data_IF_454410620050
#
_entry.id   IF_454410620050
#
_cell.length_a   1.000
_cell.length_b   1.000
_cell.length_c   1.000
_cell.angle_alpha   90.00
_cell.angle_beta   90.00
_cell.angle_gamma   90.00
#
_symmetry.space_group_name_H-M   'P 1'
#
loop_
_entity.id
_entity.type
_entity.pdbx_description
1 polymer ?
#
# COMPACT_ATOMS: atom_id res chain seq x y z
N UNK A 1 27.37 -20.81 12.45
CA UNK A 1 26.51 -18.97 12.38
C UNK A 1 26.91 -19.33 10.57
N UNK A 2 27.38 -19.51 9.64
CA UNK A 2 27.73 -18.84 8.61
C UNK A 2 26.27 -19.90 7.80
N UNK A 3 26.44 -20.63 7.93
CA UNK A 3 25.22 -22.23 7.18
C UNK A 3 23.68 -21.23 7.95
N UNK A 4 23.18 -20.76 9.16
CA UNK A 4 21.74 -20.24 9.59
C UNK A 4 21.60 -19.11 8.44
N UNK A 5 21.92 -18.16 8.01
CA UNK A 5 22.24 -16.98 7.27
C UNK A 5 21.85 -17.48 6.07
N UNK A 6 22.46 -18.82 5.66
CA UNK A 6 22.07 -19.01 4.13
C UNK A 6 20.53 -19.62 4.26
N UNK A 7 20.25 -20.40 5.50
CA UNK A 7 18.90 -21.49 5.26
C UNK A 7 17.99 -20.17 5.31
N UNK A 8 18.34 -19.14 5.89
CA UNK A 8 16.81 -17.84 6.15
C UNK A 8 16.97 -16.79 4.98
N UNK A 9 17.73 -16.74 4.17
CA UNK A 9 17.79 -16.26 2.53
C UNK A 9 17.33 -17.12 1.83
N UNK A 10 17.40 -18.24 1.92
CA UNK A 10 16.93 -19.64 1.05
C UNK A 10 15.57 -20.04 1.61
N UNK A 11 14.91 -19.35 2.37
CA UNK A 11 13.74 -19.73 2.83
C UNK A 11 13.40 -21.12 2.84
N UNK A 12 13.99 -22.03 3.44
CA UNK A 12 13.75 -23.64 3.34
C UNK A 12 14.05 -24.01 4.95
N UNK A 13 12.75 -24.01 5.41
CA UNK A 13 12.52 -24.95 6.67
C UNK A 13 11.64 -26.34 6.19
N UNK A 14 11.68 -27.18 7.47
CA UNK A 14 10.56 -28.22 7.55
C UNK A 14 9.13 -27.67 6.92
N UNK A 15 8.62 -28.81 6.31
CA UNK A 15 7.22 -28.80 6.33
C UNK A 15 6.16 -28.76 8.21
N UNK A 16 5.35 -27.63 7.94
CA UNK A 16 4.59 -28.24 9.61
C UNK A 16 3.83 -28.89 9.27
N UNK A 17 3.68 -30.37 10.77
CA UNK A 17 3.34 -31.01 10.77
C UNK A 17 1.76 -31.33 10.26
N UNK A 18 1.20 -32.16 9.60
CA UNK A 18 -0.60 -32.37 9.21
C UNK A 18 -1.37 -32.15 10.44
N UNK A 19 -0.95 -32.47 11.81
CA UNK A 19 -2.19 -32.53 12.72
C UNK A 19 -2.32 -30.67 13.07
N UNK A 20 -1.52 -30.25 12.18
CA UNK A 20 -2.46 -28.83 12.45
C UNK A 20 -3.70 -28.46 10.93
N UNK A 21 -4.44 -27.28 11.06
CA UNK A 21 -5.31 -26.98 10.42
C UNK A 21 -4.74 -26.68 8.95
N UNK A 22 -5.20 -26.84 7.52
CA UNK A 22 -4.99 -26.16 6.61
C UNK A 22 -4.72 -24.28 6.70
N UNK A 23 -5.60 -23.70 7.45
CA UNK A 23 -5.20 -22.41 7.62
C UNK A 23 -4.32 -22.06 8.15
N UNK A 24 -3.93 -22.51 9.12
CA UNK A 24 -2.39 -22.45 9.76
C UNK A 24 -1.35 -22.51 9.42
N UNK A 25 -1.15 -23.82 8.67
CA UNK A 25 0.00 -24.19 7.79
C UNK A 25 -0.01 -23.30 6.69
N UNK A 26 -1.32 -23.04 5.93
CA UNK A 26 -1.12 -21.70 4.99
C UNK A 26 -0.05 -20.14 5.41
N UNK A 27 -1.03 -19.68 6.43
CA UNK A 27 -0.36 -18.65 7.37
C UNK A 27 1.13 -18.99 8.13
N UNK A 28 1.57 -19.81 8.00
CA UNK A 28 3.09 -19.71 8.58
C UNK A 28 3.42 -19.75 7.22
N UNK A 29 3.42 -20.54 5.68
CA UNK A 29 4.12 -20.14 4.27
C UNK A 29 4.08 -19.18 4.14
N UNK A 30 2.94 -17.97 4.34
CA UNK A 30 3.08 -16.80 3.98
C UNK A 30 3.54 -16.01 4.72
N UNK A 31 4.22 -16.35 6.18
CA UNK A 31 4.96 -15.14 7.15
C UNK A 31 6.21 -15.34 6.25
N UNK A 32 6.89 -16.67 6.15
CA UNK A 32 8.21 -17.22 5.95
C UNK A 32 8.40 -17.10 4.49
N UNK A 33 7.49 -16.07 3.34
CA UNK A 33 7.84 -15.35 2.64
C UNK A 33 9.14 -14.90 2.37
N UNK A 34 10.15 -14.46 1.14
CA UNK A 34 11.44 -14.04 1.29
C UNK A 34 11.24 -12.68 0.80
N UNK A 35 10.34 -12.36 0.30
CA UNK A 35 9.28 -11.06 -0.24
C UNK A 35 8.61 -9.93 0.81
N UNK A 36 9.23 -9.31 1.32
CA UNK A 36 8.54 -8.52 2.26
C UNK A 36 7.39 -8.02 1.69
N UNK A 37 6.97 -7.67 0.44
CA UNK A 37 5.34 -7.56 0.10
C UNK A 37 4.53 -8.48 -0.10
N UNK A 38 4.78 -9.96 -0.01
CA UNK A 38 3.67 -10.82 -0.29
C UNK A 38 3.91 -11.39 1.15
N UNK A 39 4.57 -10.60 2.36
CA UNK A 39 3.69 -11.00 3.85
C UNK A 39 2.49 -10.31 3.89
N UNK A 40 1.64 -10.84 4.62
CA UNK A 40 0.40 -10.53 5.05
C UNK A 40 0.91 -9.37 6.10
N UNK A 41 0.49 -8.45 6.32
CA UNK A 41 -0.21 -7.17 7.74
C UNK A 41 -0.05 -7.52 8.94
N UNK A 42 0.43 -7.31 9.92
CA UNK A 42 -0.54 -7.79 10.89
C UNK A 42 -1.91 -7.35 11.30
N UNK A 43 -2.61 -6.22 10.55
CA UNK A 43 -4.09 -6.51 10.29
C UNK A 43 -4.71 -7.25 9.49
N UNK A 44 -4.11 -7.40 8.81
CA UNK A 44 -4.13 -8.90 7.41
C UNK A 44 -4.61 -10.30 8.08
N UNK A 45 -3.93 -10.53 9.34
CA UNK A 45 -3.58 -11.57 9.95
C UNK A 45 -4.93 -12.14 10.97
N UNK A 46 -5.11 -10.40 11.72
CA UNK A 46 -5.64 -10.24 12.55
C UNK A 46 -7.17 -10.71 12.52
N UNK A 47 -7.72 -10.17 10.71
CA UNK A 47 -8.59 -10.51 10.26
C UNK A 47 -9.21 -11.50 9.89
N UNK A 48 -7.95 -12.79 9.97
CA UNK A 48 -8.66 -14.45 9.51
C UNK A 48 -9.78 -14.84 10.75
N UNK A 49 -10.57 -15.30 10.23
CA UNK A 49 -11.62 -15.81 11.44
C UNK A 49 -10.98 -16.98 12.46
N UNK A 50 -9.95 -17.90 12.06
CA UNK A 50 -9.90 -18.26 12.89
C UNK A 50 -8.83 -17.96 13.80
N UNK A 51 -8.44 -16.96 13.96
CA UNK A 51 -7.92 -15.46 14.60
C UNK A 51 -8.97 -14.50 15.28
N UNK A 52 -9.97 -14.07 14.56
CA UNK A 52 -10.76 -13.28 15.08
C UNK A 52 -11.27 -13.52 16.20
N UNK A 53 -12.02 -14.67 16.20
CA UNK A 53 -12.69 -15.39 17.16
C UNK A 53 -12.12 -15.78 18.97
N UNK A 54 -10.84 -15.89 18.46
CA UNK A 54 -10.12 -15.47 19.82
C UNK A 54 -9.83 -14.41 20.37
N UNK A 55 -9.67 -12.83 19.49
CA UNK A 55 -9.46 -11.61 19.64
C UNK A 55 -10.55 -11.15 20.65
N UNK A 56 -11.59 -12.03 21.29
CA UNK A 56 -12.94 -11.41 22.03
C UNK A 56 -12.51 -11.80 23.05
N UNK A 57 -11.62 -12.77 23.24
CA UNK A 57 -11.14 -13.57 24.54
C UNK A 57 -10.46 -12.91 25.23
N UNK A 58 -9.84 -11.78 24.39
CA UNK A 58 -8.38 -11.32 25.14
C UNK A 58 -8.51 -9.55 25.28
N UNK A 59 -9.62 -9.21 24.39
CA UNK A 59 -9.75 -7.62 24.53
C UNK A 59 -11.69 -7.38 24.91
N UNK A 60 -10.97 -6.19 25.06
CA UNK A 60 -12.69 -5.93 25.77
C UNK A 60 -13.61 -5.32 24.19
N UNK A 61 -14.67 -4.98 24.11
CA UNK A 61 -15.49 -4.84 22.64
C UNK A 61 -14.87 -3.44 22.65
N UNK A 62 -14.53 -2.46 23.48
CA UNK A 62 -14.29 -0.99 23.31
C UNK A 62 -12.95 -1.14 22.88
N UNK A 63 -12.14 -1.62 23.10
CA UNK A 63 -11.07 -1.66 22.60
C UNK A 63 -10.82 -2.47 21.40
N UNK A 64 -11.47 -3.16 21.12
CA UNK A 64 -11.54 -3.82 19.67
C UNK A 64 -12.22 -2.77 19.11
N UNK A 65 -13.06 -2.10 19.14
CA UNK A 65 -13.63 -0.60 18.47
C UNK A 65 -12.68 0.47 17.96
N UNK A 66 -11.67 0.67 19.22
CA UNK A 66 -10.58 1.26 19.27
C UNK A 66 -9.62 1.15 18.33
N UNK A 67 -8.90 0.01 18.32
CA UNK A 67 -7.79 -0.28 17.92
C UNK A 67 -8.12 -0.87 16.33
N UNK A 68 -9.28 -1.65 16.37
CA UNK A 68 -9.73 -2.54 14.44
C UNK A 68 -10.36 -0.93 13.58
N UNK A 69 -10.86 0.13 14.34
CA UNK A 69 -10.97 1.07 13.50
C UNK A 69 -10.29 1.76 13.12
N UNK A 70 -10.10 1.69 11.07
CA UNK A 70 -8.67 2.20 10.20
C UNK A 70 -8.30 3.47 10.72
N UNK A 71 -8.34 4.03 11.86
CA UNK A 71 -7.64 5.06 12.10
C UNK A 71 -6.55 5.50 13.02
N UNK A 72 -5.63 4.48 13.01
CA UNK A 72 -4.38 4.52 14.19
C UNK A 72 -3.22 5.16 13.22
N UNK A 73 -3.10 4.65 12.38
CA UNK A 73 -1.50 4.81 11.41
C UNK A 73 -1.78 5.71 10.83
N UNK A 74 -2.54 6.76 10.82
CA UNK A 74 -1.90 7.89 9.75
C UNK A 74 -0.39 7.89 10.06
N UNK A 75 0.55 7.70 9.54
CA UNK A 75 1.84 8.17 9.09
C UNK A 75 2.16 9.01 9.82
N UNK A 76 2.68 9.33 10.75
CA UNK A 76 3.47 10.35 11.49
C UNK A 76 4.33 11.00 10.30
N UNK A 77 3.46 12.32 9.87
CA UNK A 77 3.72 13.20 8.96
C UNK A 77 5.38 13.50 8.58
N UNK A 78 5.37 13.58 7.20
CA UNK A 78 6.96 14.57 6.85
C UNK A 78 7.15 15.87 8.41
N UNK A 79 8.07 15.69 8.60
CA UNK A 79 9.02 16.85 9.93
C UNK A 79 8.26 17.83 9.13
N UNK A 80 7.53 18.52 9.87
CA UNK A 80 6.97 20.09 9.72
C UNK A 80 8.23 20.71 10.82
N UNK A 81 8.86 21.68 9.98
CA UNK A 81 9.64 22.72 10.36
C UNK A 81 9.71 23.24 11.37
N UNK A 82 10.93 23.82 11.53
CA UNK A 82 11.13 24.34 12.68
C UNK A 82 10.54 25.58 13.57
N UNK A 83 10.61 25.16 15.23
CA UNK A 83 9.26 25.84 15.90
C UNK A 83 10.29 26.84 16.30
N UNK A 84 9.28 28.40 15.93
CA UNK A 84 9.52 29.43 16.48
C UNK A 84 9.25 29.50 18.04
N UNK A 85 10.37 29.70 19.17
CA UNK A 85 9.93 30.33 19.97
C UNK A 85 10.44 31.85 20.34
N UNK A 86 9.59 32.45 20.81
CA UNK A 86 9.65 33.91 21.28
C UNK A 86 10.25 34.44 22.72
N UNK A 87 11.21 35.10 22.70
CA UNK A 87 11.64 35.58 24.05
C UNK A 87 12.99 36.61 24.37
N UNK A 88 12.65 37.90 24.68
CA UNK A 88 13.64 38.56 24.39
C UNK A 88 14.84 39.18 25.32
N UNK A 89 15.18 39.64 24.90
CA UNK A 89 16.41 40.30 25.95
C UNK A 89 17.94 40.24 26.44
N UNK A 90 19.15 40.35 26.24
CA UNK A 90 20.27 41.04 26.93
C UNK A 90 21.00 40.19 27.34
N UNK A 91 22.08 40.49 27.59
CA UNK A 91 23.48 41.00 27.31
C UNK A 91 24.83 40.36 27.43
N UNK A 92 26.27 40.65 26.62
CA UNK A 92 27.90 40.80 26.75
C UNK A 92 28.18 39.13 27.26
N UNK A 93 29.97 39.61 26.90
CA UNK A 93 30.98 38.79 27.28
C UNK A 93 31.48 37.74 26.38
N UNK A 94 32.39 37.44 25.41
CA UNK A 94 33.62 37.85 25.63
C UNK A 94 34.46 37.21 24.54
N UNK A 95 35.44 37.63 24.23
CA UNK A 95 36.43 37.48 22.79
C UNK A 95 37.72 36.26 23.30
N UNK A 96 37.66 35.56 22.07
CA UNK A 96 39.11 34.43 22.19
C UNK A 96 38.79 33.84 20.96
N UNK A 97 40.49 34.13 20.00
CA UNK A 97 40.75 33.25 18.80
C UNK A 97 41.00 32.52 19.26
N UNK A 98 40.67 30.76 18.12
CA UNK A 98 41.25 29.98 18.30
C UNK A 98 40.62 28.69 17.66
N UNK A 99 40.47 27.97 16.38
CA UNK A 99 41.41 27.27 15.74
C UNK A 99 40.94 26.83 14.75
N UNK A 100 41.54 27.08 13.20
CA UNK A 100 41.13 26.88 12.38
C UNK A 100 41.21 25.35 12.18
N UNK A 101 39.92 24.89 12.26
CA UNK A 101 38.85 23.15 11.22
C UNK A 101 39.65 23.01 9.97
N UNK A 102 41.13 22.24 10.35
CA UNK A 102 42.16 21.93 9.09
C UNK A 102 41.01 20.89 8.50
N UNK A 103 40.63 21.41 7.36
CA UNK A 103 39.58 20.14 6.25
C UNK A 103 40.65 19.80 6.01
N UNK A 104 40.70 18.39 6.45
CA UNK A 104 41.40 17.40 6.00
C UNK A 104 41.60 17.12 4.24
N UNK A 105 40.42 17.80 3.54
CA UNK A 105 40.51 17.43 2.27
C UNK A 105 41.38 19.09 1.65
N UNK A 106 41.69 20.26 2.21
CA UNK A 106 42.44 20.90 1.92
C UNK A 106 43.87 20.70 2.15
N UNK A 107 44.26 19.74 2.77
CA UNK A 107 45.70 19.22 3.30
C UNK A 107 46.01 17.71 2.32
N UNK A 108 45.19 16.99 1.91
CA UNK A 108 45.48 15.82 1.17
C UNK A 108 44.38 15.79 -0.15
N UNK A 109 43.77 16.38 -0.30
CA UNK A 109 42.33 17.05 -1.55
C UNK A 109 43.72 17.52 -2.76
N UNK A 110 44.47 16.75 -3.06
CA UNK A 110 45.20 17.08 -4.38
C UNK A 110 44.50 16.02 -5.07
N UNK A 111 43.41 16.48 -6.43
CA UNK A 111 43.01 15.29 -7.52
C UNK A 111 44.56 15.12 -8.24
N UNK A 112 45.06 13.66 -8.43
CA UNK A 112 46.29 13.18 -9.02
C UNK A 112 45.46 13.52 -10.67
N UNK A 113 45.87 14.70 -11.23
CA UNK A 113 46.08 14.95 -12.50
C UNK A 113 47.28 14.50 -13.34
N UNK A 114 46.36 13.52 -13.79
CA UNK A 114 47.34 12.50 -15.34
C UNK A 114 47.40 13.71 -16.13
N UNK A 115 48.39 13.38 -16.67
CA UNK A 115 49.03 14.66 -17.80
C UNK A 115 48.52 14.05 -19.23
N UNK A 116 47.60 15.37 -19.91
CA UNK A 116 48.05 15.44 -20.87
C UNK A 116 47.74 14.66 -22.27
N UNK A 117 46.81 15.36 -23.18
CA UNK A 117 46.92 16.11 -23.80
C UNK A 117 45.40 16.12 -24.76
N UNK A 118 45.09 17.16 -25.52
CA UNK A 118 45.55 18.32 -25.93
C UNK A 118 44.05 19.54 -26.52
N UNK A 119 43.74 20.78 -26.17
CA UNK A 119 44.03 21.79 -26.84
C UNK A 119 42.24 21.68 -27.77
N UNK A 120 41.94 23.48 -27.41
CA UNK A 120 41.06 24.16 -27.74
C UNK A 120 39.48 24.28 -27.49
N UNK A 121 39.25 25.32 -26.89
CA UNK A 121 38.36 26.46 -26.73
C UNK A 121 36.86 26.03 -26.65
N UNK A 122 36.49 26.91 -25.56
CA UNK A 122 34.73 27.85 -25.68
C UNK A 122 33.12 26.58 -25.61
N UNK A 123 33.13 26.84 -24.48
CA UNK A 123 32.03 27.54 -23.42
C UNK A 123 30.66 27.02 -24.53
N UNK A 124 29.69 26.20 -24.23
CA UNK A 124 28.46 26.40 -24.07
C UNK A 124 27.63 25.15 -23.38
N UNK A 125 26.48 25.21 -22.29
CA UNK A 125 25.84 24.56 -22.09
C UNK A 125 24.50 24.75 -22.83
N UNK A 126 24.64 22.92 -23.65
CA UNK A 126 22.85 22.74 -23.90
C UNK A 126 22.55 21.81 -24.82
N UNK A 127 21.65 20.65 -24.13
CA UNK A 127 21.32 19.44 -24.87
C UNK A 127 20.07 19.16 -24.70
N UNK A 128 19.29 19.72 -25.61
CA UNK A 128 17.87 18.85 -25.84
C UNK A 128 17.57 18.07 -27.03
N UNK A 129 17.61 16.78 -26.99
CA UNK A 129 16.73 15.91 -27.60
C UNK A 129 16.58 14.62 -27.26
N UNK A 130 15.58 13.96 -26.31
CA UNK A 130 14.97 13.04 -26.03
C UNK A 130 13.65 12.95 -26.41
N UNK A 131 13.14 14.09 -27.14
CA UNK A 131 11.74 14.38 -27.14
C UNK A 131 10.56 12.76 -28.02
N UNK A 132 11.14 11.99 -28.38
CA UNK A 132 10.86 10.74 -29.16
C UNK A 132 10.23 9.56 -28.29
N UNK A 133 10.60 9.21 -27.07
CA UNK A 133 9.86 8.31 -26.17
C UNK A 133 9.14 9.05 -25.16
N UNK A 134 8.48 10.16 -25.12
CA UNK A 134 7.29 10.36 -24.22
C UNK A 134 5.84 10.67 -24.71
N UNK A 135 5.98 10.78 -26.25
CA UNK A 135 4.47 10.83 -26.85
C UNK A 135 3.66 9.17 -26.60
N UNK A 136 4.73 8.05 -26.88
CA UNK A 136 4.14 6.61 -26.71
C UNK A 136 3.63 6.28 -25.63
N UNK A 137 4.07 6.78 -24.65
CA UNK A 137 3.48 5.88 -23.32
C UNK A 137 2.43 7.05 -22.85
N UNK A 138 1.83 8.11 -23.31
CA UNK A 138 1.13 9.08 -22.71
C UNK A 138 -0.41 8.50 -23.73
N UNK A 139 -0.29 8.05 -25.14
CA UNK A 139 -1.18 7.53 -25.63
C UNK A 139 -1.68 6.39 -25.37
N UNK A 140 -0.72 4.92 -25.09
CA UNK A 140 -0.89 3.84 -24.28
C UNK A 140 -1.73 3.85 -22.82
N UNK A 141 -2.08 4.74 -22.14
CA UNK A 141 -2.27 5.68 -20.63
C UNK A 141 -3.53 5.68 -20.90
N UNK A 142 -3.93 6.65 -22.20
CA UNK A 142 -4.82 7.07 -22.92
C UNK A 142 -5.69 6.16 -22.98
N UNK A 143 -5.43 5.49 -24.33
CA UNK A 143 -6.03 4.17 -24.16
C UNK A 143 -6.50 3.02 -23.40
N UNK A 144 -5.71 2.75 -22.35
CA UNK A 144 -6.40 2.15 -21.57
C UNK A 144 -6.91 2.60 -20.35
N UNK A 145 -7.27 3.65 -20.29
CA UNK A 145 -8.36 4.72 -19.69
C UNK A 145 -9.71 4.17 -20.20
N UNK A 146 -9.63 4.50 -21.36
CA UNK A 146 -11.07 4.42 -22.36
C UNK A 146 -10.84 2.94 -21.90
N UNK A 147 -10.67 1.75 -22.29
CA UNK A 147 -10.71 0.51 -22.14
C UNK A 147 -11.38 0.21 -20.74
N UNK A 148 -10.78 0.40 -19.72
CA UNK A 148 -11.42 0.59 -18.58
C UNK A 148 -12.08 1.29 -18.09
N UNK A 149 -12.78 2.47 -18.73
CA UNK A 149 -14.07 3.59 -18.69
C UNK A 149 -15.52 2.32 -19.60
N UNK A 150 -14.55 1.84 -21.00
CA UNK A 150 -15.66 0.73 -21.46
C UNK A 150 -16.45 -0.13 -21.00
N UNK A 151 -15.48 -0.48 -20.33
CA UNK A 151 -15.63 -2.19 -19.50
C UNK A 151 -16.47 -1.70 -17.86
N UNK A 152 -16.25 -0.21 -17.49
CA UNK A 152 -16.96 0.06 -16.48
C UNK A 152 -18.52 0.15 -16.94
N UNK A 153 -18.58 1.06 -17.89
CA UNK A 153 -19.86 0.76 -18.49
C UNK A 153 -20.82 0.07 -18.91
N UNK A 154 -20.27 -1.49 -19.94
CA UNK A 154 -20.98 -2.36 -19.81
C UNK A 154 -21.41 -3.33 -18.57
N UNK A 155 -19.87 -3.07 -17.44
CA UNK A 155 -20.52 -4.20 -15.80
C UNK A 155 -21.65 -3.66 -15.41
N UNK A 156 -21.65 -1.80 -15.42
CA UNK A 156 -23.35 -1.28 -14.48
C UNK A 156 -24.38 -1.59 -15.77
N UNK A 157 -24.30 -1.42 -17.16
CA UNK A 157 -25.53 -1.59 -17.88
C UNK A 157 -25.59 -3.20 -17.62
N UNK A 158 -24.82 -4.48 -17.45
CA UNK A 158 -25.20 -5.55 -16.92
C UNK A 158 -25.91 -5.79 -15.99
N UNK A 159 -24.82 -5.25 -14.70
CA UNK A 159 -26.07 -5.08 -13.36
C UNK A 159 -27.17 -4.64 -13.62
N UNK A 160 -27.64 -3.48 -14.33
CA UNK A 160 -28.54 -2.81 -14.65
C UNK A 160 -29.98 -3.82 -15.13
N UNK A 161 -29.68 -4.57 -15.97
CA UNK A 161 -30.34 -5.32 -16.74
C UNK A 161 -30.56 -6.66 -15.22
N UNK A 162 -29.88 -7.08 -15.24
CA UNK A 162 -29.77 -8.00 -14.15
C UNK A 162 -30.63 -7.83 -13.11
N UNK A 163 -30.57 -6.65 -12.41
CA UNK A 163 -31.66 -6.18 -11.56
C UNK A 163 -32.60 -5.92 -11.82
N UNK A 164 -32.86 -5.57 -13.34
CA UNK A 164 -34.44 -5.03 -13.98
C UNK A 164 -35.27 -6.48 -13.70
N UNK A 165 -34.18 -7.48 -14.34
CA UNK A 165 -34.95 -9.23 -13.90
C UNK A 165 -35.16 -9.83 -12.91
N UNK A 166 -34.18 -9.24 -11.87
CA UNK A 166 -34.36 -9.79 -10.51
C UNK A 166 -35.65 -8.82 -10.29
N UNK A 167 -36.19 -7.53 -10.24
CA UNK A 167 -37.53 -7.21 -9.73
C UNK A 167 -38.43 -7.50 -10.41
N UNK A 168 -38.33 -8.00 -12.13
CA UNK A 168 -39.41 -8.42 -12.63
C UNK A 168 -39.98 -9.99 -12.26
N UNK A 169 -38.79 -10.90 -12.03
CA UNK A 169 -39.42 -12.04 -11.30
C UNK A 169 -39.88 -12.07 -9.56
N UNK A 170 -39.02 -10.73 -8.97
CA UNK A 170 -39.73 -10.65 -8.04
C UNK A 170 -41.65 -9.92 -8.26
N UNK A 171 -41.81 -9.06 -9.39
CA UNK A 171 -43.48 -8.76 -9.35
C UNK A 171 -43.94 -9.71 -9.70
N UNK A 172 -43.62 -10.38 -11.09
CA UNK A 172 -44.13 -11.80 -11.42
C UNK A 172 -44.59 -13.13 -9.83
N UNK A 173 -43.51 -12.79 -8.86
CA UNK A 173 -43.23 -13.94 -8.07
C UNK A 173 -44.58 -13.68 -7.19
N UNK A 174 -44.57 -12.21 -6.56
CA UNK A 174 -45.71 -11.65 -5.80
C UNK A 174 -47.07 -12.00 -6.43
N UNK A 175 -47.37 -11.31 -7.66
CA UNK A 175 -48.30 -11.11 -8.64
C UNK A 175 -48.98 -13.03 -8.57
N UNK A 176 -47.97 -13.70 -8.56
CA UNK A 176 -48.45 -15.17 -8.58
C UNK A 176 -49.10 -15.40 -7.35
N UNK A 177 -48.33 -14.89 -6.30
CA UNK A 177 -49.15 -15.85 -4.69
C UNK A 177 -49.78 -14.46 -4.49
N UNK A 178 -49.93 -13.49 -4.90
CA UNK A 178 -51.72 -13.15 -4.75
C UNK A 178 -52.77 -13.57 -5.25
N UNK A 179 -52.50 -13.69 -6.60
CA UNK A 179 -53.30 -14.97 -7.32
C UNK A 179 -54.01 -16.81 -6.81
N UNK A 180 -53.36 -16.66 -5.51
CA UNK A 180 -53.13 -17.99 -5.43
C UNK A 180 -53.91 -17.93 -4.02
N UNK A 181 -54.25 -16.71 -3.44
CA UNK A 181 -54.95 -16.25 -2.49
C UNK A 181 -56.76 -15.92 -2.37
N UNK A 182 -57.08 -15.61 -4.15
CA UNK A 182 -58.28 -14.98 -4.73
C UNK A 182 -58.96 -16.52 -4.76
N UNK A 183 -58.90 -17.42 -4.27
CA UNK A 183 -59.90 -18.67 -4.83
C UNK A 183 -61.03 -18.38 -3.52
N UNK A 184 -62.65 -17.75 -3.57
CA UNK A 184 -63.30 -18.26 -2.84
C UNK A 184 -63.89 -19.19 -2.54
N UNK A 185 -64.07 -19.50 -1.07
CA UNK A 185 -64.68 -20.35 -0.68
C UNK A 185 -66.26 -20.15 -1.16
N UNK A 186 -66.88 -20.92 -1.89
CA UNK A 186 -68.04 -20.54 -1.86
C UNK A 186 -68.64 -21.74 -2.75
N UNK A 187 -69.13 -22.99 -1.72
CA UNK A 187 -70.44 -23.43 -2.60
C UNK A 187 -70.91 -24.41 -1.40
N UNK A 188 -72.16 -24.06 -1.10
CA UNK A 188 -73.47 -24.76 -0.77
C UNK A 188 -73.46 -25.97 0.28
N UNK A 189 -74.26 -25.50 1.35
CA UNK A 189 -75.51 -26.02 1.46
C UNK A 189 -75.93 -27.71 2.01
#
# INVERSE_FOLDING_TARGET
MKNLVLKIISGSFPPVSTRYSHELRSLISQLFKRNPRERPSVNSILEKMFIVKRIEKFLTPQLIAEEFSHKMFQKFGPHAGPAKRPAQGQNLASAAPAHKITKPAAKYGVPLILKKSGDSAKKFCEKPITKCKQEAVKKKRLEEKQQREQISYMKVEQMRRLEKERVKCWTLNTNQEVRFSEFPLDSKV
#
